data_IF_923075764968
#
_entry.id   IF_923075764968
#
_cell.length_a   1.000
_cell.length_b   1.000
_cell.length_c   1.000
_cell.angle_alpha   90.00
_cell.angle_beta   90.00
_cell.angle_gamma   90.00
#
_symmetry.space_group_name_H-M   'P 1'
#
loop_
_entity.id
_entity.type
_entity.pdbx_description
1 polymer ?
#
# COMPACT_ATOMS: atom_id res chain seq x y z
N UNK A 1 24.97 -6.60 6.42
CA UNK A 1 23.77 -6.38 5.95
C UNK A 1 23.60 -4.70 5.56
N UNK A 2 23.59 -4.29 4.33
CA UNK A 2 23.31 -2.77 4.47
C UNK A 2 22.04 -2.71 5.33
N UNK A 3 22.08 -1.12 5.96
CA UNK A 3 20.86 -0.85 6.38
C UNK A 3 20.17 -0.16 5.17
N UNK A 4 19.18 -0.96 4.75
CA UNK A 4 18.31 0.19 3.94
C UNK A 4 17.92 1.52 4.52
N UNK A 5 18.65 2.55 4.46
CA UNK A 5 18.14 3.65 4.58
C UNK A 5 16.41 4.33 4.27
N UNK A 6 15.54 4.53 5.09
CA UNK A 6 13.86 3.85 5.46
C UNK A 6 13.33 5.50 4.01
N UNK A 7 13.54 5.03 3.00
CA UNK A 7 13.49 5.86 2.16
C UNK A 7 12.07 6.17 2.81
N UNK A 8 10.76 5.72 3.27
CA UNK A 8 9.96 6.56 4.12
C UNK A 8 10.17 7.56 5.10
N UNK A 9 11.54 7.74 6.36
CA UNK A 9 12.04 8.51 6.56
C UNK A 9 11.98 9.52 6.26
N UNK A 10 12.78 9.37 5.21
CA UNK A 10 13.71 10.87 3.81
C UNK A 10 12.35 11.57 3.37
N UNK A 11 11.57 11.00 2.77
CA UNK A 11 10.41 11.50 1.77
C UNK A 11 9.66 12.32 3.74
N UNK A 12 9.38 12.07 4.47
CA UNK A 12 8.46 12.59 5.42
C UNK A 12 9.56 13.31 6.35
N UNK A 13 10.90 13.42 5.81
CA UNK A 13 11.50 14.98 6.51
C UNK A 13 11.35 16.08 5.38
N UNK A 14 11.50 15.75 3.98
CA UNK A 14 10.99 16.53 3.23
C UNK A 14 9.88 17.15 3.09
N UNK A 15 8.51 16.31 3.45
CA UNK A 15 7.53 16.63 3.27
C UNK A 15 7.62 18.13 4.54
N UNK A 16 8.01 17.27 5.89
CA UNK A 16 8.29 18.54 7.27
C UNK A 16 8.91 19.69 6.43
N UNK A 17 10.03 19.89 5.88
CA UNK A 17 10.66 20.86 5.53
C UNK A 17 9.93 21.73 4.60
N UNK A 18 9.51 21.50 3.68
CA UNK A 18 8.38 22.35 3.07
C UNK A 18 7.50 22.73 3.65
N UNK A 19 6.89 22.33 4.46
CA UNK A 19 6.15 22.64 5.59
C UNK A 19 6.39 23.82 6.47
N UNK A 20 7.45 23.84 6.99
CA UNK A 20 8.39 24.63 7.54
C UNK A 20 8.58 26.03 7.15
N UNK A 21 8.57 26.03 5.84
CA UNK A 21 8.78 27.08 5.03
C UNK A 21 7.47 27.64 4.13
N UNK A 22 6.39 27.35 4.31
CA UNK A 22 5.19 27.67 4.33
C UNK A 22 4.54 27.46 2.72
N UNK A 23 5.22 26.54 1.94
CA UNK A 23 4.84 26.22 0.56
C UNK A 23 3.82 25.39 0.54
N UNK A 24 2.85 25.13 -0.48
CA UNK A 24 1.96 24.41 -0.18
C UNK A 24 2.54 23.23 -1.55
N UNK A 25 2.88 22.03 -0.72
CA UNK A 25 3.51 20.93 -1.34
C UNK A 25 3.24 20.79 -2.81
N UNK A 26 4.11 21.17 -3.56
CA UNK A 26 4.27 21.40 -5.00
C UNK A 26 4.13 19.72 -5.59
N UNK A 27 3.10 20.02 -7.00
CA UNK A 27 4.20 18.25 -7.89
C UNK A 27 5.35 17.86 -7.88
N UNK A 28 6.35 18.76 -8.02
CA UNK A 28 7.83 18.09 -8.26
C UNK A 28 8.09 17.41 -6.64
N UNK A 29 7.63 18.03 -5.20
CA UNK A 29 8.05 17.60 -4.07
C UNK A 29 7.47 16.27 -4.26
N UNK A 30 6.12 15.40 -4.85
CA UNK A 30 5.40 14.34 -4.59
C UNK A 30 6.36 13.78 -5.64
N UNK A 31 6.77 14.13 -6.86
CA UNK A 31 7.33 13.17 -7.70
C UNK A 31 9.06 12.90 -7.33
N UNK A 32 9.53 14.25 -6.41
CA UNK A 32 10.61 13.84 -5.67
C UNK A 32 10.68 12.94 -4.61
N UNK A 33 9.77 12.85 -3.79
CA UNK A 33 8.87 11.91 -2.69
C UNK A 33 9.01 10.30 -3.63
N UNK A 34 8.72 10.42 -4.44
CA UNK A 34 7.64 9.77 -5.33
C UNK A 34 9.24 8.35 -5.55
N UNK A 35 10.30 9.07 -6.12
CA UNK A 35 11.33 8.73 -6.69
C UNK A 35 12.43 8.12 -5.21
N UNK A 36 11.85 8.68 -4.40
CA UNK A 36 13.05 8.56 -2.87
C UNK A 36 12.13 7.28 -2.45
N UNK A 37 11.40 6.81 -2.72
CA UNK A 37 10.23 6.12 -2.48
C UNK A 37 10.40 4.61 -3.15
N UNK A 38 11.07 4.58 -4.31
CA UNK A 38 10.97 3.71 -5.46
C UNK A 38 9.52 3.57 -6.09
N UNK A 39 9.02 4.21 -6.26
CA UNK A 39 7.96 4.16 -6.46
C UNK A 39 7.53 3.30 -7.89
N UNK A 40 8.44 3.73 -8.99
CA UNK A 40 9.34 3.08 -10.64
C UNK A 40 9.43 1.61 -10.09
N UNK A 41 9.82 0.93 -8.97
CA UNK A 41 9.91 -0.70 -8.61
C UNK A 41 8.17 -1.06 -9.08
N UNK A 42 7.43 -0.36 -8.25
CA UNK A 42 5.81 -1.04 -8.52
C UNK A 42 5.76 -0.95 -9.62
N UNK A 43 5.87 -0.61 -10.86
CA UNK A 43 5.47 -0.82 -12.24
C UNK A 43 6.25 -1.84 -13.00
N UNK A 44 6.87 -2.19 -12.38
CA UNK A 44 8.63 -3.67 -12.69
C UNK A 44 7.76 -4.64 -11.85
N UNK A 45 7.55 -4.55 -10.61
CA UNK A 45 6.37 -5.04 -9.43
C UNK A 45 5.32 -5.93 -10.59
N UNK A 46 4.58 -4.96 -10.99
CA UNK A 46 3.20 -4.79 -11.83
C UNK A 46 3.56 -5.71 -12.87
N UNK A 47 4.56 -5.33 -14.03
CA UNK A 47 4.72 -6.43 -15.06
C UNK A 47 5.14 -7.53 -14.86
N UNK A 48 5.94 -7.81 -13.89
CA UNK A 48 6.48 -9.88 -13.07
C UNK A 48 5.11 -10.09 -13.13
N UNK A 49 4.15 -9.39 -11.94
CA UNK A 49 2.61 -10.11 -11.97
C UNK A 49 2.00 -10.68 -12.75
N UNK A 50 1.65 -9.52 -13.74
CA UNK A 50 0.74 -9.80 -15.29
C UNK A 50 1.12 -10.94 -15.20
N UNK A 51 2.27 -11.54 -15.79
CA UNK A 51 2.87 -12.81 -16.38
C UNK A 51 2.33 -14.30 -15.34
N UNK A 52 2.01 -13.68 -14.53
CA UNK A 52 0.76 -15.01 -14.19
C UNK A 52 -0.40 -14.74 -14.01
N UNK A 53 -1.63 -13.67 -14.52
CA UNK A 53 -2.63 -13.10 -14.92
C UNK A 53 -3.45 -13.88 -16.05
N UNK A 54 -4.59 -14.66 -15.35
CA UNK A 54 -6.00 -15.22 -16.21
C UNK A 54 -6.49 -14.01 -16.86
N UNK A 55 -5.95 -13.60 -18.15
CA UNK A 55 -7.01 -13.11 -18.89
C UNK A 55 -7.95 -13.21 -19.72
N UNK A 56 -8.38 -14.44 -19.79
CA UNK A 56 -9.32 -15.43 -20.99
C UNK A 56 -10.29 -15.07 -20.62
N UNK A 57 -11.10 -13.88 -19.80
CA UNK A 57 -12.40 -14.00 -19.35
C UNK A 57 -12.55 -12.42 -20.01
N UNK A 58 -13.57 -11.75 -20.20
CA UNK A 58 -14.29 -10.82 -20.51
C UNK A 58 -13.67 -9.77 -19.17
N UNK A 59 -14.06 -8.35 -19.58
CA UNK A 59 -13.44 -7.76 -18.51
C UNK A 59 -14.39 -7.44 -17.41
N UNK A 60 -15.78 -7.77 -17.39
CA UNK A 60 -16.34 -8.32 -16.00
C UNK A 60 -15.66 -9.69 -15.17
N UNK A 61 -15.57 -10.42 -16.12
CA UNK A 61 -15.04 -11.33 -15.13
C UNK A 61 -13.80 -11.25 -14.55
N UNK A 62 -12.73 -10.37 -15.02
CA UNK A 62 -11.60 -10.09 -14.78
C UNK A 62 -11.66 -9.43 -13.49
N UNK A 63 -12.08 -8.14 -13.86
CA UNK A 63 -12.52 -7.28 -12.73
C UNK A 63 -13.20 -8.07 -11.55
N UNK A 64 -14.15 -8.93 -11.45
CA UNK A 64 -14.61 -9.65 -10.41
C UNK A 64 -13.83 -10.73 -9.82
N UNK A 65 -13.09 -11.26 -10.99
CA UNK A 65 -11.89 -12.26 -10.49
C UNK A 65 -10.87 -11.26 -9.36
N UNK A 66 -10.19 -10.38 -9.65
CA UNK A 66 -9.69 -9.21 -8.77
C UNK A 66 -10.36 -8.90 -7.56
N UNK A 67 -11.54 -8.80 -7.79
CA UNK A 67 -12.29 -7.90 -6.55
C UNK A 67 -12.43 -9.27 -5.41
N UNK A 68 -13.07 -10.68 -6.34
CA UNK A 68 -13.03 -11.60 -4.98
C UNK A 68 -11.79 -12.57 -4.75
N UNK A 69 -10.38 -12.18 -5.17
CA UNK A 69 -8.79 -12.40 -4.78
C UNK A 69 -9.25 -11.16 -3.81
N UNK A 70 -9.46 -10.09 -3.80
CA UNK A 70 -9.19 -8.81 -3.06
C UNK A 70 -9.83 -9.57 -1.12
N UNK A 71 -10.88 -9.61 -1.81
CA UNK A 71 -11.44 -10.49 -0.43
C UNK A 71 -11.02 -11.39 0.00
N UNK A 72 -10.78 -12.19 -0.96
CA UNK A 72 -10.24 -13.57 -0.12
C UNK A 72 -9.29 -13.61 0.46
N UNK A 73 -7.94 -12.89 0.09
CA UNK A 73 -6.91 -12.39 1.01
C UNK A 73 -6.82 -11.27 2.23
N UNK A 74 -8.10 -10.77 2.14
CA UNK A 74 -8.74 -9.53 3.16
C UNK A 74 -9.01 -10.41 4.85
N UNK A 75 -9.98 -11.56 4.06
CA UNK A 75 -10.46 -12.72 4.72
C UNK A 75 -9.48 -13.42 5.90
N UNK A 76 -7.97 -13.77 4.54
CA UNK A 76 -7.41 -14.97 5.43
C UNK A 76 -6.35 -14.10 6.67
N UNK A 77 -6.20 -12.25 6.25
CA UNK A 77 -5.62 -11.40 6.71
C UNK A 77 -6.06 -11.35 8.57
N UNK A 78 -7.56 -11.29 8.50
CA UNK A 78 -8.78 -10.86 9.66
C UNK A 78 -8.83 -12.29 10.04
N UNK A 79 -8.67 -13.46 9.61
CA UNK A 79 -8.18 -14.77 10.46
C UNK A 79 -7.32 -14.79 11.07
N UNK A 80 -5.71 -14.66 10.75
CA UNK A 80 -4.43 -14.40 11.40
C UNK A 80 -4.86 -13.72 12.65
N UNK A 81 -5.51 -12.42 12.17
CA UNK A 81 -5.57 -11.33 13.10
C UNK A 81 -6.56 -11.82 14.16
N UNK A 82 -7.77 -12.16 14.17
CA UNK A 82 -8.80 -13.01 14.69
C UNK A 82 -8.01 -13.99 16.06
N UNK A 83 -7.41 -14.66 15.46
CA UNK A 83 -6.43 -15.90 15.90
C UNK A 83 -5.33 -15.58 17.23
N UNK A 84 -4.44 -14.89 16.64
CA UNK A 84 -3.31 -13.69 17.12
C UNK A 84 -4.46 -13.07 18.72
N UNK A 85 -5.21 -12.29 18.42
CA UNK A 85 -5.89 -11.53 19.65
C UNK A 85 -7.26 -12.19 20.04
N UNK A 86 -8.36 -13.06 19.81
CA UNK A 86 -9.24 -13.53 20.25
C UNK A 86 -9.43 -14.89 20.56
N UNK A 87 -8.31 -15.69 20.13
CA UNK A 87 -8.20 -17.07 20.41
C UNK A 87 -6.69 -17.76 20.94
N UNK A 88 -6.26 -15.95 21.48
CA UNK A 88 -4.86 -16.19 22.79
C UNK A 88 -3.75 -16.66 22.02
N UNK A 89 -3.62 -16.60 20.55
CA UNK A 89 -2.17 -17.32 20.04
C UNK A 89 -1.05 -15.90 20.46
N UNK A 90 -1.28 -14.94 20.55
CA UNK A 90 -0.59 -13.67 20.21
C UNK A 90 0.02 -13.56 18.74
N UNK A 91 0.70 -12.36 18.61
CA UNK A 91 1.18 -12.24 17.60
C UNK A 91 2.77 -12.56 17.40
N UNK A 92 3.50 -13.69 17.05
CA UNK A 92 4.35 -14.67 16.88
C UNK A 92 5.61 -14.63 15.96
N UNK A 93 6.66 -13.67 16.00
CA UNK A 93 7.03 -12.96 16.98
C UNK A 93 6.26 -11.51 16.67
N UNK A 94 6.20 -10.74 17.66
CA UNK A 94 5.52 -9.20 17.41
C UNK A 94 5.85 -8.76 16.28
N UNK A 95 7.00 -8.39 16.32
CA UNK A 95 7.58 -7.84 14.99
C UNK A 95 8.88 -8.47 14.35
N UNK A 96 8.83 -8.93 13.19
CA UNK A 96 9.19 -9.74 12.72
C UNK A 96 10.13 -9.29 11.12
N UNK A 97 10.44 -8.37 10.69
CA UNK A 97 11.15 -8.06 9.22
C UNK A 97 12.48 -9.26 9.47
N UNK A 98 11.98 -10.37 8.56
CA UNK A 98 12.98 -10.97 8.25
C UNK A 98 13.32 -12.92 8.68
N UNK A 99 12.54 -13.21 9.43
CA UNK A 99 11.96 -14.13 9.85
C UNK A 99 10.75 -14.79 9.48
N UNK A 100 10.95 -16.10 8.54
CA UNK A 100 10.14 -16.52 8.11
C UNK A 100 9.33 -17.91 8.41
N UNK A 101 8.75 -17.28 9.95
CA UNK A 101 8.48 -17.92 10.66
C UNK A 101 7.37 -17.56 11.50
N UNK A 102 6.25 -18.48 12.11
CA UNK A 102 5.43 -17.65 13.07
C UNK A 102 4.18 -17.30 12.09
N UNK A 103 3.43 -16.58 12.89
CA UNK A 103 2.15 -15.71 12.43
C UNK A 103 2.10 -14.52 11.86
N UNK A 104 3.02 -13.53 12.26
CA UNK A 104 3.31 -12.53 11.80
C UNK A 104 3.87 -12.18 10.17
N UNK A 105 4.92 -13.42 9.87
CA UNK A 105 5.18 -13.38 8.45
C UNK A 105 4.16 -14.23 7.58
N UNK A 106 3.23 -15.12 8.36
CA UNK A 106 2.43 -15.71 7.61
C UNK A 106 0.81 -14.28 7.01
N UNK A 107 1.16 -13.31 7.87
CA UNK A 107 0.48 -12.50 7.39
C UNK A 107 0.86 -10.88 6.55
N UNK A 108 2.34 -11.52 6.61
CA UNK A 108 3.15 -10.39 5.44
C UNK A 108 2.78 -11.66 4.10
N UNK A 109 2.88 -12.80 3.81
CA UNK A 109 2.27 -12.87 2.85
C UNK A 109 0.54 -12.41 2.63
N UNK A 110 -0.04 -12.70 2.94
CA UNK A 110 -1.24 -12.63 3.04
C UNK A 110 -1.44 -11.21 2.18
N UNK A 111 -0.26 -10.35 2.76
CA UNK A 111 -0.66 -9.03 2.03
C UNK A 111 0.19 -8.36 1.05
N UNK A 112 0.91 -9.79 0.53
CA UNK A 112 1.37 -9.84 -0.70
C UNK A 112 0.51 -10.59 -1.81
N UNK A 113 -0.08 -11.13 -1.42
CA UNK A 113 -1.45 -11.59 -2.15
C UNK A 113 -2.28 -10.41 -2.62
N UNK A 114 -2.60 -9.83 -1.54
CA UNK A 114 -3.13 -8.35 -1.92
C UNK A 114 -2.27 -7.45 -2.58
N UNK A 115 -1.86 -7.27 -2.55
CA UNK A 115 -0.56 -6.55 -3.91
C UNK A 115 -0.66 -7.15 -4.64
N UNK A 116 -0.88 -8.63 -4.91
CA UNK A 116 -0.93 -9.03 -6.32
C UNK A 116 -2.77 -8.59 -6.55
N UNK A 117 -2.95 -8.99 -6.14
CA UNK A 117 -4.62 -8.65 -6.69
C UNK A 117 -4.91 -6.80 -6.93
N UNK A 118 -4.01 -6.22 -6.02
CA UNK A 118 -4.20 -4.40 -6.30
C UNK A 118 -3.54 -4.09 -7.33
N UNK A 119 -2.72 -5.26 -7.74
CA UNK A 119 -1.86 -4.83 -9.19
C UNK A 119 -2.67 -5.48 -10.21
N UNK A 120 -3.41 -6.44 -10.09
CA UNK A 120 -4.30 -6.89 -11.14
C UNK A 120 -5.70 -6.08 -11.93
N UNK A 121 -5.87 -5.64 -10.44
CA UNK A 121 -7.28 -4.94 -10.25
C UNK A 121 -6.71 -3.52 -11.46
N UNK A 122 -5.52 -2.98 -10.87
CA UNK A 122 -4.78 -1.61 -11.14
C UNK A 122 -4.75 -1.91 -13.27
N UNK A 123 -4.00 -2.62 -12.99
CA UNK A 123 -4.01 -2.70 -14.96
C UNK A 123 -4.99 -3.28 -15.13
N UNK A 124 -6.13 -4.02 -14.88
CA UNK A 124 -7.64 -4.02 -15.75
C UNK A 124 -8.29 -2.89 -15.79
N UNK A 125 -8.31 -2.14 -14.62
CA UNK A 125 -8.51 -0.62 -14.84
C UNK A 125 -7.86 0.48 -15.41
N UNK A 126 -6.55 0.45 -16.17
CA UNK A 126 -5.83 0.98 -16.98
C UNK A 126 -4.91 1.62 -16.51
N UNK A 127 -4.81 1.52 -14.95
CA UNK A 127 -3.93 2.30 -14.27
C UNK A 127 -2.52 1.36 -13.68
N UNK A 128 -1.29 1.87 -13.77
CA UNK A 128 -0.08 1.74 -13.05
C UNK A 128 -0.21 1.20 -11.79
N UNK A 129 0.64 0.45 -11.28
CA UNK A 129 0.44 0.33 -9.75
C UNK A 129 1.44 1.99 -9.17
N UNK A 130 1.86 2.66 -9.87
CA UNK A 130 2.24 3.71 -9.05
C UNK A 130 1.31 4.82 -9.31
N UNK A 131 0.40 4.54 -10.83
CA UNK A 131 -0.90 5.14 -10.52
C UNK A 131 -1.70 5.63 -9.15
N UNK A 132 -1.89 4.18 -8.78
CA UNK A 132 -2.64 4.00 -7.62
C UNK A 132 -2.01 4.24 -6.38
N UNK A 133 -0.82 4.28 -6.09
CA UNK A 133 0.06 4.84 -5.71
C UNK A 133 0.38 6.57 -4.99
N UNK A 134 0.28 6.94 -6.30
CA UNK A 134 0.67 8.44 -6.25
C UNK A 134 -1.12 9.30 -5.67
N UNK A 135 -2.19 8.25 -6.64
CA UNK A 135 -2.97 9.27 -6.27
C UNK A 135 -3.26 8.57 -4.51
N UNK A 136 -3.48 7.71 -3.95
CA UNK A 136 -3.29 7.40 -2.39
C UNK A 136 -2.60 8.51 -2.20
N UNK A 137 -1.39 8.65 -2.11
CA UNK A 137 -0.87 9.73 -1.34
C UNK A 137 -1.11 11.25 -1.48
N UNK A 138 -1.44 11.37 -2.89
CA UNK A 138 -2.17 12.88 -2.90
C UNK A 138 -3.41 13.08 -2.23
N UNK A 139 -4.53 12.17 -1.85
CA UNK A 139 -5.85 12.38 -1.40
C UNK A 139 -5.36 11.96 0.08
N UNK A 140 -4.07 11.29 0.32
CA UNK A 140 -3.73 11.08 1.95
C UNK A 140 -3.51 12.57 2.53
N UNK A 141 -2.22 13.06 1.64
CA UNK A 141 -1.71 14.24 1.71
C UNK A 141 -2.63 15.83 2.03
N UNK A 142 -3.80 15.57 0.96
CA UNK A 142 -4.97 16.17 1.52
C UNK A 142 -5.53 16.27 2.22
N UNK A 143 -6.03 14.83 3.00
CA UNK A 143 -6.97 14.84 4.11
C UNK A 143 -6.10 14.99 5.40
N UNK A 144 -4.99 14.64 5.51
CA UNK A 144 -3.96 14.61 6.50
C UNK A 144 -2.90 15.78 6.20
N UNK A 145 -2.73 16.87 6.14
CA UNK A 145 -1.40 17.82 6.32
C UNK A 145 -0.42 17.90 6.86
N UNK A 146 -1.26 17.34 8.23
CA UNK A 146 0.23 17.24 9.41
C UNK A 146 0.22 16.06 10.02
N UNK A 147 -0.13 15.04 9.18
CA UNK A 147 -0.44 13.54 9.75
C UNK A 147 -1.96 13.34 10.43
N UNK A 148 -2.00 11.93 10.69
CA UNK A 148 -3.03 11.74 10.99
C UNK A 148 -3.94 12.46 12.41
N UNK A 149 -5.03 12.95 11.94
CA UNK A 149 -5.91 13.22 13.30
C UNK A 149 -7.28 12.96 13.20
N UNK A 150 -7.94 12.88 14.42
CA UNK A 150 -9.34 12.41 14.17
C UNK A 150 -10.14 13.52 13.86
N UNK A 151 -10.11 14.61 13.90
CA UNK A 151 -10.96 16.18 13.15
C UNK A 151 -10.64 16.19 11.81
N UNK A 152 -9.19 15.89 11.07
CA UNK A 152 -9.12 15.35 9.93
C UNK A 152 -9.92 14.39 8.94
N UNK A 153 -9.81 13.18 9.83
CA UNK A 153 -10.76 12.07 9.35
C UNK A 153 -11.86 11.99 9.48
N UNK A 154 -12.67 13.01 10.41
CA UNK A 154 -14.32 13.12 10.05
C UNK A 154 -14.67 14.19 9.11
N UNK A 155 -13.88 15.49 9.43
CA UNK A 155 -14.15 16.23 8.36
C UNK A 155 -13.74 16.22 6.57
N UNK A 156 -12.98 15.00 6.58
CA UNK A 156 -12.92 14.34 5.14
C UNK A 156 -12.99 15.27 3.91
N UNK A 157 -12.10 16.18 4.15
CA UNK A 157 -11.85 17.62 2.92
C UNK A 157 -11.36 16.79 1.34
N UNK A 158 -10.40 15.65 1.10
CA UNK A 158 -10.21 14.88 0.31
C UNK A 158 -11.58 14.65 -0.56
N UNK A 159 -12.59 14.39 -0.44
CA UNK A 159 -13.53 14.33 -0.53
C UNK A 159 -14.58 15.35 -1.01
N UNK A 160 -14.82 15.25 -2.89
CA UNK A 160 -16.06 16.30 -2.90
C UNK A 160 -17.32 15.62 -3.30
#
# INVERSE_FOLDING_TARGET
>A
MKVMENGVLEATKLISEARKEGQVIKEATVLQIASILSIGELNDYQEVTLRTWNNKTDFGGRVSNAALGLTGEAGEVADIVKKAIYHGHGFQPSHCPGEEDGNTYKLALELGDIMYYVSIMAHELGYTLQDIAEMNIAKLAKRYPDGFSREASQARVDVK
#
